data_IF_981111680458
#
_entry.id   IF_981111680458
#
_cell.length_a   1.000
_cell.length_b   1.000
_cell.length_c   1.000
_cell.angle_alpha   90.00
_cell.angle_beta   90.00
_cell.angle_gamma   90.00
#
_symmetry.space_group_name_H-M   'P 1'
#
loop_
_entity.id
_entity.type
_entity.pdbx_description
1 polymer ?
#
# COMPACT_ATOMS: atom_id res chain seq x y z
N UNK A 1 32.46 -27.41 -22.36
CA UNK A 1 32.46 -26.06 -22.85
C UNK A 1 32.87 -24.89 -21.73
N UNK A 2 33.73 -25.11 -21.37
CA UNK A 2 35.00 -24.11 -20.65
C UNK A 2 34.77 -22.59 -21.48
N UNK A 3 33.84 -22.33 -20.53
CA UNK A 3 34.20 -20.37 -21.08
C UNK A 3 35.24 -19.86 -19.87
N UNK A 4 36.38 -19.33 -20.76
CA UNK A 4 37.48 -18.69 -20.11
C UNK A 4 37.34 -17.07 -20.17
N UNK A 5 36.04 -17.00 -18.80
CA UNK A 5 35.72 -15.57 -19.06
C UNK A 5 36.95 -14.58 -18.48
N UNK A 6 37.67 -13.70 -19.38
CA UNK A 6 39.14 -13.15 -18.92
C UNK A 6 38.83 -12.57 -17.52
N UNK A 7 39.54 -13.42 -16.80
CA UNK A 7 40.29 -12.30 -15.70
C UNK A 7 41.34 -11.65 -16.23
N UNK A 8 41.13 -10.35 -16.88
CA UNK A 8 42.08 -9.22 -17.26
C UNK A 8 42.72 -9.16 -15.94
N UNK A 9 44.07 -8.89 -15.93
CA UNK A 9 44.69 -8.54 -14.41
C UNK A 9 44.60 -6.68 -14.66
N UNK A 10 43.32 -6.02 -14.11
CA UNK A 10 43.24 -5.05 -13.36
C UNK A 10 44.07 -4.91 -12.23
N UNK A 11 45.18 -3.91 -12.37
CA UNK A 11 45.84 -3.53 -11.60
C UNK A 11 44.68 -3.09 -10.07
N UNK A 12 45.70 -3.73 -8.74
CA UNK A 12 44.83 -3.95 -7.92
C UNK A 12 44.71 -2.19 -7.05
N UNK A 13 44.98 -1.33 -7.47
CA UNK A 13 44.48 0.13 -7.62
C UNK A 13 43.20 0.42 -7.97
N UNK A 14 42.63 -0.59 -9.52
CA UNK A 14 41.77 0.07 -10.19
C UNK A 14 40.19 -0.57 -9.34
N UNK A 15 40.87 -2.10 -8.54
CA UNK A 15 39.78 -2.60 -7.69
C UNK A 15 39.44 -1.91 -6.72
N UNK A 16 40.16 -1.49 -5.96
CA UNK A 16 39.58 -0.75 -5.00
C UNK A 16 38.59 0.58 -5.25
N UNK A 17 38.94 1.18 -6.09
CA UNK A 17 38.20 1.85 -7.14
C UNK A 17 36.89 1.81 -7.23
N UNK A 18 36.51 0.08 -7.96
CA UNK A 18 35.29 -0.02 -8.18
C UNK A 18 34.71 -0.42 -6.67
N UNK A 19 35.56 -1.24 -5.95
CA UNK A 19 34.88 -1.40 -4.30
C UNK A 19 34.24 -0.16 -3.61
N UNK A 20 34.93 1.55 -3.82
CA UNK A 20 34.50 2.75 -3.16
C UNK A 20 33.32 2.63 -4.21
N UNK A 21 33.00 2.54 -5.40
CA UNK A 21 31.73 2.96 -6.75
C UNK A 21 30.97 2.16 -6.03
N UNK A 22 30.88 0.74 -5.74
CA UNK A 22 29.88 -0.07 -5.23
C UNK A 22 29.39 0.37 -4.12
N UNK A 23 29.98 0.74 -3.12
CA UNK A 23 29.86 1.48 -1.94
C UNK A 23 28.66 2.84 -2.33
N UNK A 24 29.61 3.57 -2.53
CA UNK A 24 28.24 4.75 -3.51
C UNK A 24 27.15 3.96 -4.15
N UNK A 25 27.67 3.23 -4.72
CA UNK A 25 25.85 3.10 -6.00
C UNK A 25 24.85 2.44 -4.41
N UNK A 26 25.33 1.21 -3.40
CA UNK A 26 24.76 0.70 -2.22
C UNK A 26 24.57 1.72 -1.40
N UNK A 27 24.99 2.56 -1.24
CA UNK A 27 24.18 3.78 -0.13
C UNK A 27 23.53 4.64 -1.27
N UNK A 28 23.85 4.80 -2.05
CA UNK A 28 22.55 5.67 -3.02
C UNK A 28 20.99 4.61 -2.97
N UNK A 29 21.62 3.28 -3.22
CA UNK A 29 20.24 2.07 -3.53
C UNK A 29 19.44 2.38 -2.30
N UNK A 30 19.99 2.71 -1.35
CA UNK A 30 19.32 2.41 0.25
C UNK A 30 18.31 3.93 0.67
N UNK A 31 18.90 5.26 -0.34
CA UNK A 31 18.49 6.09 -0.04
C UNK A 31 16.66 6.79 -0.93
N UNK A 32 17.34 5.48 -2.26
CA UNK A 32 16.16 5.44 -3.33
C UNK A 32 14.91 4.06 -3.15
N UNK A 33 15.30 3.10 -2.52
CA UNK A 33 14.76 1.99 -2.46
C UNK A 33 13.10 2.45 -2.17
N UNK A 34 12.09 1.58 -2.73
CA UNK A 34 10.78 1.56 -2.25
C UNK A 34 10.53 1.28 -0.87
N UNK A 35 11.49 0.69 -0.12
CA UNK A 35 11.19 0.54 1.63
C UNK A 35 11.56 2.11 2.19
N UNK A 36 12.60 2.97 1.61
CA UNK A 36 13.12 4.32 1.83
C UNK A 36 11.95 4.87 1.43
N UNK A 37 11.61 5.03 0.16
CA UNK A 37 10.01 5.66 -0.30
C UNK A 37 8.98 5.78 0.65
N UNK A 38 8.90 4.26 1.02
CA UNK A 38 7.74 4.08 1.99
C UNK A 38 7.51 4.23 3.36
N UNK A 39 8.79 4.33 4.18
CA UNK A 39 8.99 4.98 5.06
C UNK A 39 8.80 6.53 5.17
N UNK A 40 9.58 7.08 4.10
CA UNK A 40 9.22 9.00 4.24
C UNK A 40 7.80 9.21 3.32
N UNK A 41 7.37 8.44 2.80
CA UNK A 41 5.55 8.76 2.28
C UNK A 41 4.85 8.33 3.69
N UNK A 42 4.89 9.59 3.93
CA UNK A 42 3.63 10.31 4.94
C UNK A 42 2.67 10.96 3.97
N UNK A 43 1.48 10.91 3.14
CA UNK A 43 0.79 11.83 2.84
C UNK A 43 0.48 12.46 3.20
N UNK A 44 0.18 14.13 2.95
CA UNK A 44 0.10 15.20 3.66
C UNK A 44 -1.56 15.22 4.39
N UNK A 45 -2.59 13.89 3.85
CA UNK A 45 -3.59 14.19 4.15
C UNK A 45 -3.80 13.38 5.53
N UNK A 46 -2.51 12.77 6.11
CA UNK A 46 -2.44 12.32 7.64
C UNK A 46 -1.88 12.71 8.35
N UNK A 47 -0.82 13.95 8.22
CA UNK A 47 -0.09 14.68 8.53
C UNK A 47 -1.07 15.45 9.82
N UNK A 48 -0.98 15.43 11.05
CA UNK A 48 -1.63 16.05 11.96
C UNK A 48 -3.26 14.87 12.25
N UNK A 49 -3.43 13.70 11.87
CA UNK A 49 -4.64 13.08 11.88
C UNK A 49 -4.37 12.16 12.43
N UNK A 50 -4.99 11.61 13.84
CA UNK A 50 -3.78 10.53 14.46
C UNK A 50 -4.72 9.19 13.58
N UNK A 51 -4.10 8.40 13.12
CA UNK A 51 -4.69 6.71 12.89
C UNK A 51 -6.09 6.17 13.56
N UNK A 52 -7.29 6.32 12.51
CA UNK A 52 -8.58 5.66 13.13
C UNK A 52 -7.71 4.37 14.07
N UNK A 53 -8.55 4.04 15.06
CA UNK A 53 -9.07 2.43 16.27
C UNK A 53 -9.42 1.46 14.78
N UNK A 54 -8.53 0.26 15.33
CA UNK A 54 -9.35 -0.74 14.54
C UNK A 54 -10.38 -0.88 14.52
N UNK A 55 -10.78 -0.35 16.22
CA UNK A 55 -12.47 -0.54 16.37
C UNK A 55 -13.01 -0.15 15.65
N UNK A 56 -13.06 1.50 15.63
CA UNK A 56 -13.50 2.60 14.81
C UNK A 56 -13.44 2.28 13.57
N UNK A 57 -12.75 1.82 13.20
CA UNK A 57 -12.90 1.60 11.49
C UNK A 57 -13.93 0.28 11.16
N UNK A 58 -13.49 -0.20 11.75
CA UNK A 58 -14.40 -1.73 12.14
C UNK A 58 -16.26 -1.25 12.39
N UNK A 59 -16.54 -0.37 13.07
CA UNK A 59 -17.95 0.32 13.33
C UNK A 59 -18.50 1.39 12.56
N UNK A 60 -17.41 1.89 11.57
CA UNK A 60 -17.53 2.49 10.57
C UNK A 60 -17.84 1.83 9.55
N UNK A 61 -17.35 0.76 9.37
CA UNK A 61 -17.70 0.14 8.03
C UNK A 61 -18.83 -1.01 8.27
N UNK A 62 -19.31 -1.69 9.46
CA UNK A 62 -20.60 -2.09 9.49
C UNK A 62 -21.73 -1.03 10.01
N UNK A 63 -21.34 -0.36 10.35
CA UNK A 63 -22.84 0.77 10.08
C UNK A 63 -22.57 1.56 8.84
N UNK A 64 -21.91 0.96 8.00
CA UNK A 64 -22.13 1.79 6.72
C UNK A 64 -23.67 1.93 5.79
N UNK A 65 -24.11 2.28 4.91
CA UNK A 65 -24.95 1.86 4.62
C UNK A 65 -25.20 0.95 3.09
N UNK A 66 -24.39 0.64 2.60
CA UNK A 66 -23.77 0.02 1.73
C UNK A 66 -23.67 -1.47 2.22
N UNK A 67 -22.84 -1.43 3.26
CA UNK A 67 -22.65 -2.58 4.29
C UNK A 67 -24.35 -3.43 4.54
N UNK A 68 -24.80 -2.46 5.23
CA UNK A 68 -26.23 -2.71 5.89
C UNK A 68 -27.25 -3.16 4.87
N UNK A 69 -26.92 -2.70 3.41
CA UNK A 69 -27.70 -2.78 2.47
C UNK A 69 -27.52 -4.00 1.91
N UNK A 70 -26.30 -4.53 1.77
CA UNK A 70 -26.00 -6.02 1.16
C UNK A 70 -26.32 -7.31 2.07
N UNK A 71 -25.87 -6.65 3.77
CA UNK A 71 -26.02 -7.35 4.68
C UNK A 71 -27.82 -7.64 4.58
N UNK A 72 -28.84 -6.94 4.43
CA UNK A 72 -30.35 -7.11 4.31
C UNK A 72 -30.34 -7.75 3.06
N UNK A 73 -30.08 -7.68 2.29
CA UNK A 73 -30.12 -8.12 1.11
C UNK A 73 -29.78 -9.57 1.09
N UNK A 74 -28.71 -9.93 1.15
CA UNK A 74 -28.57 -11.56 1.71
C UNK A 74 -29.95 -11.69 2.87
N UNK A 75 -30.12 -11.08 3.87
CA UNK A 75 -30.97 -11.96 4.95
C UNK A 75 -32.51 -12.28 4.00
N UNK A 76 -32.69 -10.94 3.33
CA UNK A 76 -34.09 -11.06 2.89
C UNK A 76 -34.10 -12.14 1.72
N UNK A 77 -32.79 -12.50 0.78
CA UNK A 77 -32.63 -13.38 -0.10
C UNK A 77 -32.87 -15.09 0.69
N UNK A 78 -32.10 -15.29 2.14
CA UNK A 78 -32.25 -16.06 2.17
C UNK A 78 -33.48 -16.70 3.25
N UNK A 79 -34.51 -15.54 3.53
CA UNK A 79 -35.75 -15.43 4.55
C UNK A 79 -36.54 -15.82 3.34
N UNK A 80 -36.81 -15.55 2.24
CA UNK A 80 -37.80 -15.92 1.25
C UNK A 80 -39.00 -14.89 1.16
N UNK A 81 -38.48 -13.62 1.95
CA UNK A 81 -39.41 -12.46 1.30
C UNK A 81 -39.10 -11.43 0.78
N UNK A 82 -39.39 -11.18 -0.32
CA UNK A 82 -39.52 -10.84 -1.08
C UNK A 82 -40.19 -9.04 -0.61
N UNK A 83 -39.46 -8.24 0.03
CA UNK A 83 -40.38 -6.91 -0.33
C UNK A 83 -38.81 -5.62 -0.38
N UNK A 84 -38.87 -5.39 -2.19
CA UNK A 84 -38.35 -4.53 -2.59
C UNK A 84 -38.92 -3.02 -2.24
N UNK A 85 -38.63 -2.38 -1.90
CA UNK A 85 -39.08 -1.02 -1.41
C UNK A 85 -37.62 -0.29 -1.43
N UNK A 86 -37.27 0.12 -3.00
CA UNK A 86 -36.23 1.78 -2.55
C UNK A 86 -36.87 2.79 -2.32
N UNK A 87 -36.35 3.21 -0.74
CA UNK A 87 -36.64 4.85 -0.91
C UNK A 87 -35.50 5.93 -1.60
N UNK A 88 -36.04 6.73 -2.06
CA UNK A 88 -35.37 7.61 -3.16
C UNK A 88 -34.64 8.07 -2.35
N UNK A 89 -33.24 9.09 -3.26
CA UNK A 89 -32.23 9.95 -2.63
C UNK A 89 -33.12 11.23 -1.78
N UNK A 90 -32.53 11.84 -0.58
CA UNK A 90 -33.01 13.02 -0.27
C UNK A 90 -31.50 13.39 0.03
N UNK A 91 -30.95 14.86 -1.17
CA UNK A 91 -29.70 15.03 -0.84
C UNK A 91 -30.10 15.65 0.25
N UNK A 92 -28.74 15.91 0.92
CA UNK A 92 -27.94 17.16 1.90
C UNK A 92 -27.08 17.73 1.35
N UNK A 93 -28.06 19.19 1.12
CA UNK A 93 -27.43 20.57 0.99
C UNK A 93 -27.40 21.13 2.50
N UNK A 94 -25.98 21.36 2.90
CA UNK A 94 -26.18 22.19 4.65
C UNK A 94 -24.70 22.42 4.88
#
# INVERSE_FOLDING_TARGET
MHIPFCLSPYPQKELKKWDEFEDILEERRHVSDLKFAMKCYTPLVYKGIPPCKPSDIKCSVLNSEEVRYVIKQVTLLFLGEQAVQCPGSTGCSG
#
